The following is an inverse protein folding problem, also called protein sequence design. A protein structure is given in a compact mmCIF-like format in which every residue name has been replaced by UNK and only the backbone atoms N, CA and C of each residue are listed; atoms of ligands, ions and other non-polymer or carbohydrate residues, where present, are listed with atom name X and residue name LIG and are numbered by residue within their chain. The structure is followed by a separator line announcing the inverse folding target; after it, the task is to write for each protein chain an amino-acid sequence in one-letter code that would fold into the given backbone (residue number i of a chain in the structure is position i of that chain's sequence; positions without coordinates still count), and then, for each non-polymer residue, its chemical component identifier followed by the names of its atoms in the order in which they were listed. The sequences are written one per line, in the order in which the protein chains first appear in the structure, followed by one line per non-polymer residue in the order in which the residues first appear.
data_IF_910623891643
#
_entry.id   IF_910623891643
#
_cell.length_a   1.000
_cell.length_b   1.000
_cell.length_c   1.000
_cell.angle_alpha   90.00
_cell.angle_beta   90.00
_cell.angle_gamma   90.00
#
_symmetry.space_group_name_H-M   'P 1'
#
loop_
_entity.id
_entity.type
_entity.pdbx_description
1 polymer ?
#
# COMPACT_ATOMS: atom_id res chain seq x y z
N UNK A 1 -19.17 12.18 5.87
CA UNK A 1 -19.66 11.19 6.91
C UNK A 1 -19.18 10.09 6.76
N UNK A 2 -18.97 9.42 7.76
CA UNK A 2 -19.04 7.87 7.53
C UNK A 2 -19.97 7.59 8.50
N UNK A 3 -21.32 6.74 7.95
CA UNK A 3 -22.41 6.42 8.68
C UNK A 3 -21.97 6.04 10.07
N UNK A 4 -22.67 6.15 11.28
CA UNK A 4 -22.11 5.50 12.41
C UNK A 4 -22.78 3.79 12.48
N UNK A 5 -21.74 2.66 12.32
CA UNK A 5 -22.27 1.50 12.41
C UNK A 5 -22.74 1.13 14.33
N UNK A 6 -23.78 2.07 14.28
CA UNK A 6 -24.49 1.14 15.88
C UNK A 6 -25.96 1.37 15.47
N UNK A 7 -26.46 0.30 15.59
CA UNK A 7 -27.66 0.47 14.94
C UNK A 7 -28.17 -1.42 14.76
N UNK A 8 -28.19 -2.10 15.79
CA UNK A 8 -29.23 -2.86 16.08
C UNK A 8 -29.09 -4.14 15.06
N UNK A 9 -28.02 -4.78 15.06
CA UNK A 9 -28.36 -6.45 14.59
C UNK A 9 -27.82 -7.18 15.40
N UNK A 10 -29.00 -8.30 15.75
CA UNK A 10 -28.76 -9.36 16.61
C UNK A 10 -27.82 -9.51 17.56
N UNK A 11 -28.75 -9.82 18.91
CA UNK A 11 -28.64 -10.53 20.27
C UNK A 11 -28.25 -11.50 20.45
N UNK A 12 -27.39 -11.64 21.53
CA UNK A 12 -27.25 -12.67 22.30
C UNK A 12 -27.41 -14.57 22.18
N UNK A 13 -26.69 -14.87 21.21
CA UNK A 13 -26.76 -16.43 20.96
C UNK A 13 -25.41 -17.20 21.83
N UNK A 14 -25.54 -17.54 22.43
CA UNK A 14 -25.31 -18.73 23.89
C UNK A 14 -24.65 -19.71 22.80
N UNK A 15 -23.53 -19.56 21.50
CA UNK A 15 -23.02 -20.74 20.35
C UNK A 15 -21.60 -21.22 21.33
N UNK A 16 -21.63 -22.41 21.82
CA UNK A 16 -20.23 -22.65 22.23
C UNK A 16 -19.19 -22.99 20.75
N UNK A 17 -18.49 -21.91 21.43
CA UNK A 17 -16.94 -22.02 19.81
C UNK A 17 -16.31 -23.27 19.89
N UNK A 18 -16.79 -24.09 18.93
CA UNK A 18 -16.00 -25.39 18.41
C UNK A 18 -16.99 -25.36 17.22
N UNK A 19 -16.02 -25.84 16.37
CA UNK A 19 -16.14 -25.95 14.85
C UNK A 19 -16.73 -27.36 14.91
N UNK A 20 -17.90 -27.73 14.65
CA UNK A 20 -18.56 -29.22 14.86
C UNK A 20 -17.25 -30.22 14.08
N UNK A 21 -16.94 -31.11 14.98
CA UNK A 21 -15.44 -32.13 14.53
C UNK A 21 -16.90 -33.09 13.26
N UNK A 22 -16.01 -33.43 12.52
CA UNK A 22 -17.00 -33.95 10.60
C UNK A 22 -17.64 -33.39 9.67
N UNK A 23 -17.74 -32.12 10.09
CA UNK A 23 -18.19 -31.04 9.11
C UNK A 23 -17.60 -31.29 7.42
N UNK A 24 -18.00 -31.41 6.54
CA UNK A 24 -17.52 -31.07 4.99
C UNK A 24 -17.46 -29.98 4.40
N UNK A 25 -16.82 -29.22 4.63
CA UNK A 25 -16.54 -28.00 4.43
C UNK A 25 -15.49 -27.82 2.58
N UNK A 26 -16.28 -26.77 1.75
CA UNK A 26 -15.22 -27.01 0.69
C UNK A 26 -14.51 -25.68 0.73
N UNK A 27 -13.04 -26.34 0.28
CA UNK A 27 -12.05 -25.13 0.73
C UNK A 27 -11.40 -24.33 -1.01
N UNK A 28 -11.80 -22.65 -0.54
CA UNK A 28 -12.20 -21.78 -1.77
C UNK A 28 -10.55 -20.68 -1.80
N UNK A 29 -9.72 -20.99 -2.64
CA UNK A 29 -8.78 -19.41 -2.42
C UNK A 29 -9.62 -18.25 -2.65
N UNK A 30 -9.09 -17.09 -2.38
CA UNK A 30 -9.82 -15.92 -2.64
C UNK A 30 -8.79 -14.64 -2.57
N UNK A 31 -8.31 -13.94 -3.30
CA UNK A 31 -7.93 -12.74 -3.27
C UNK A 31 -8.53 -11.81 -4.48
N UNK A 32 -8.06 -10.25 -3.74
CA UNK A 32 -8.36 -8.89 -4.49
C UNK A 32 -7.59 -7.81 -4.88
N UNK A 33 -7.55 -7.13 -5.85
CA UNK A 33 -6.84 -5.98 -6.18
C UNK A 33 -7.70 -4.83 -5.66
N UNK A 34 -7.21 -3.83 -5.22
CA UNK A 34 -7.34 -3.11 -4.56
C UNK A 34 -6.94 -1.59 -4.55
N UNK A 35 -7.80 -0.62 -5.13
CA UNK A 35 -6.76 0.88 -5.21
C UNK A 35 -5.86 1.46 -4.02
N UNK A 36 -5.67 0.61 -3.02
CA UNK A 36 -4.38 0.84 -2.18
C UNK A 36 -4.43 -0.19 -0.96
N UNK A 37 -3.84 0.24 -0.03
CA UNK A 37 -3.74 -0.64 1.44
C UNK A 37 -5.01 -0.33 2.99
N UNK A 38 -5.29 0.36 2.71
CA UNK A 38 -6.01 1.00 3.71
C UNK A 38 -7.65 0.30 3.91
N UNK A 39 -8.22 0.33 4.70
CA UNK A 39 -10.12 0.04 4.22
C UNK A 39 -10.70 0.87 3.90
N UNK A 40 -10.68 2.14 3.70
CA UNK A 40 -10.89 3.42 2.60
C UNK A 40 -11.20 3.21 1.44
N UNK A 41 -10.33 2.49 1.14
CA UNK A 41 -9.55 1.82 -0.57
C UNK A 41 -10.56 1.09 -1.30
N UNK A 42 -10.80 0.93 -2.15
CA UNK A 42 -11.87 0.04 -2.80
C UNK A 42 -11.49 -0.84 -3.46
N UNK A 43 -12.21 -2.51 -3.85
CA UNK A 43 -12.10 -3.29 -4.65
C UNK A 43 -11.89 -3.18 -6.05
N UNK A 44 -11.30 -3.35 -6.70
CA UNK A 44 -11.21 -3.28 -8.37
C UNK A 44 -11.06 -5.05 -8.63
N UNK A 45 -10.63 -5.89 -8.36
CA UNK A 45 -10.50 -7.19 -9.02
C UNK A 45 -11.05 -8.04 -7.63
N UNK A 46 -12.31 -8.96 -8.05
CA UNK A 46 -12.30 -10.16 -7.07
C UNK A 46 -11.74 -11.63 -7.81
N UNK A 47 -11.10 -12.33 -7.04
CA UNK A 47 -11.03 -13.58 -7.77
C UNK A 47 -10.51 -15.21 -6.52
N UNK A 48 -11.41 -16.05 -7.27
CA UNK A 48 -11.70 -16.93 -6.15
C UNK A 48 -11.05 -18.47 -7.12
N UNK A 49 -10.83 -18.89 -6.30
CA UNK A 49 -9.97 -20.40 -6.96
C UNK A 49 -10.03 -21.38 -6.46
N UNK A 50 -10.44 -23.15 -7.18
CA UNK A 50 -10.25 -24.49 -6.91
C UNK A 50 -9.29 -24.85 -7.68
N UNK A 51 -8.99 -26.15 -7.73
CA UNK A 51 -8.19 -27.11 -8.96
C UNK A 51 -9.98 -27.19 -10.11
N UNK A 52 -10.58 -27.47 -10.17
CA UNK A 52 -11.78 -27.73 -10.90
C UNK A 52 -12.13 -26.14 -11.78
N UNK A 53 -12.23 -25.15 -11.20
CA UNK A 53 -13.25 -24.13 -11.40
C UNK A 53 -12.44 -22.65 -10.58
N UNK A 54 -12.94 -21.35 -11.32
CA UNK A 54 -12.28 -20.13 -10.58
C UNK A 54 -13.89 -19.20 -11.43
N UNK A 55 -13.13 -18.35 -10.58
CA UNK A 55 -14.13 -17.13 -10.91
C UNK A 55 -13.43 -15.70 -10.56
N UNK A 56 -13.57 -15.15 -11.74
CA UNK A 56 -12.90 -13.49 -11.32
C UNK A 56 -13.41 -12.71 -12.12
N UNK A 57 -13.80 -11.95 -11.22
CA UNK A 57 -14.67 -10.38 -12.31
C UNK A 57 -14.06 -8.85 -11.76
N UNK A 58 -13.53 -7.92 -12.51
CA UNK A 58 -13.10 -6.49 -12.59
C UNK A 58 -14.32 -5.77 -12.15
N UNK A 59 -14.16 -4.97 -11.38
CA UNK A 59 -15.19 -4.00 -10.61
C UNK A 59 -14.94 -2.47 -10.90
N UNK A 60 -15.34 -1.79 -11.50
CA UNK A 60 -15.20 -0.26 -11.92
C UNK A 60 -15.05 0.84 -9.96
N UNK A 61 -13.71 0.73 -9.86
CA UNK A 61 -14.05 1.70 -8.54
C UNK A 61 -14.08 2.99 -8.93
N UNK A 62 -14.87 3.63 -7.35
CA UNK A 62 -15.17 5.31 -7.66
C UNK A 62 -14.14 6.18 -7.58
N UNK A 63 -13.18 5.59 -7.19
CA UNK A 63 -11.87 6.64 -6.77
C UNK A 63 -10.74 5.76 -7.66
N UNK A 64 -9.70 6.65 -8.36
CA UNK A 64 -8.65 5.83 -8.93
C UNK A 64 -7.51 5.31 -8.02
N UNK A 65 -6.86 4.66 -9.14
CA UNK A 65 -5.57 3.42 -8.47
C UNK A 65 -4.42 4.62 -8.01
N UNK A 66 -4.09 4.52 -6.79
CA UNK A 66 -3.05 5.22 -6.37
C UNK A 66 -1.65 4.64 -6.95
N UNK A 67 -0.41 5.31 -7.01
CA UNK A 67 0.74 5.25 -8.04
C UNK A 67 1.21 3.83 -7.04
N UNK A 68 1.33 2.93 -6.48
CA UNK A 68 1.79 2.06 -5.83
C UNK A 68 0.92 0.96 -6.04
N UNK A 69 -0.66 0.70 -6.28
CA UNK A 69 -1.88 -0.27 -6.80
C UNK A 69 -1.06 -0.10 -8.23
N UNK A 70 -1.02 0.96 -8.80
CA UNK A 70 -0.62 0.69 -10.37
C UNK A 70 -0.09 -0.01 -10.78
N UNK A 71 1.20 0.40 -10.12
CA UNK A 71 2.32 -0.69 -10.27
C UNK A 71 2.29 -2.10 -9.90
N UNK A 72 1.60 -2.28 -9.18
CA UNK A 72 1.54 -3.64 -8.78
C UNK A 72 0.93 -4.49 -9.41
N UNK A 73 -0.38 -4.08 -9.71
CA UNK A 73 -1.78 -4.68 -10.25
C UNK A 73 -1.43 -4.18 -11.47
N UNK A 74 -0.58 -3.43 -12.14
CA UNK A 74 -0.39 -2.70 -13.77
C UNK A 74 -1.69 -3.22 -14.44
N UNK A 75 -2.89 -2.05 -13.76
CA UNK A 75 -3.73 -1.31 -14.13
C UNK A 75 -4.30 -0.53 -13.69
N UNK A 76 -4.64 0.98 -14.73
CA UNK A 76 -4.99 2.18 -14.21
C UNK A 76 -6.38 2.31 -14.59
N UNK A 77 -6.70 3.17 -14.21
CA UNK A 77 -7.92 4.06 -14.43
C UNK A 77 -7.84 5.27 -15.98
N UNK A 78 -8.56 5.06 -16.86
CA UNK A 78 -8.14 6.32 -17.87
C UNK A 78 -9.82 6.49 -18.30
N UNK A 79 -9.80 8.02 -18.87
CA UNK A 79 -11.08 8.43 -19.95
C UNK A 79 -11.05 7.99 -21.14
N UNK A 80 -12.09 7.55 -21.51
CA UNK A 80 -12.53 7.16 -22.77
C UNK A 80 -13.82 7.65 -23.51
N UNK A 81 -13.90 8.92 -24.14
CA UNK A 81 -15.15 9.68 -24.87
C UNK A 81 -15.65 10.24 -23.41
N UNK A 82 -15.09 10.57 -22.39
CA UNK A 82 -15.42 10.99 -21.45
C UNK A 82 -15.79 10.23 -19.99
N UNK A 83 -16.59 8.57 -20.14
CA UNK A 83 -16.51 7.85 -19.17
C UNK A 83 -15.36 7.36 -18.73
N UNK A 84 -15.03 6.49 -17.68
CA UNK A 84 -13.81 5.87 -16.61
C UNK A 84 -13.94 4.62 -17.02
N UNK A 85 -12.30 4.06 -17.54
CA UNK A 85 -12.63 2.81 -17.66
C UNK A 85 -11.64 2.07 -16.75
N UNK A 86 -11.10 1.20 -16.64
CA UNK A 86 -9.73 0.30 -16.34
C UNK A 86 -9.15 0.01 -17.60
N UNK A 87 -7.93 -0.08 -17.78
CA UNK A 87 -7.16 -0.35 -19.20
C UNK A 87 -5.43 -1.08 -18.03
N UNK A 88 -5.23 -2.43 -18.75
CA UNK A 88 -3.52 -3.17 -18.53
C UNK A 88 -2.87 -2.07 -18.61
N UNK A 89 -1.84 -2.08 -18.11
CA UNK A 89 -0.67 -1.50 -18.85
C UNK A 89 0.10 -2.63 -19.18
N UNK A 90 -0.22 -3.50 -19.28
CA UNK A 90 0.71 -4.70 -19.70
C UNK A 90 -0.30 -5.15 -21.77
N UNK A 91 -1.19 -5.02 -21.22
CA UNK A 91 -1.54 -5.40 -22.96
C UNK A 91 -1.84 -3.91 -23.56
N UNK A 92 -2.35 -2.92 -23.12
CA UNK A 92 -2.87 -1.69 -23.31
C UNK A 92 -4.92 -1.81 -23.66
N UNK A 93 -4.68 -2.99 -23.09
CA UNK A 93 -6.44 -3.40 -23.72
C UNK A 93 -7.32 -2.34 -22.47
N UNK A 94 -8.50 -2.51 -23.38
CA UNK A 94 -9.53 -2.04 -22.33
C UNK A 94 -10.07 -3.13 -21.17
N UNK A 95 -10.23 -2.80 -19.57
CA UNK A 95 -10.73 -4.32 -19.01
C UNK A 95 -12.20 -4.14 -18.86
N UNK A 96 -13.04 -5.10 -19.76
CA UNK A 96 -14.72 -4.90 -18.80
C UNK A 96 -14.82 -5.11 -17.58
N UNK A 97 -15.79 -4.08 -17.12
CA UNK A 97 -15.50 -3.78 -15.30
C UNK A 97 -17.61 -4.13 -15.32
N UNK A 98 -17.93 -4.93 -13.99
CA UNK A 98 -19.20 -4.31 -13.38
C UNK A 98 -19.43 -3.32 -12.38
N UNK A 99 -20.23 -3.22 -12.02
CA UNK A 99 -21.07 -2.40 -10.77
C UNK A 99 -19.96 -3.08 -9.07
N UNK A 100 -20.15 -2.82 -8.21
CA UNK A 100 -19.02 -3.47 -7.02
C UNK A 100 -20.54 -4.47 -6.67
N UNK A 101 -21.44 -4.12 -6.36
CA UNK A 101 -23.30 -4.71 -6.24
C UNK A 101 -23.14 -5.94 -7.32
N UNK A 102 -22.87 -5.32 -8.44
CA UNK A 102 -23.56 -6.84 -9.47
C UNK A 102 -21.96 -7.81 -9.24
N UNK A 103 -20.63 -7.48 -9.34
CA UNK A 103 -19.27 -8.00 -8.93
C UNK A 103 -19.60 -9.01 -7.66
N UNK A 104 -20.37 -8.88 -6.89
CA UNK A 104 -20.89 -9.52 -5.80
C UNK A 104 -21.85 -10.08 -5.62
N UNK A 105 -22.84 -9.87 -6.13
CA UNK A 105 -24.12 -10.60 -6.60
C UNK A 105 -23.74 -12.04 -7.70
N UNK A 106 -22.41 -11.76 -8.49
CA UNK A 106 -22.04 -13.07 -8.98
C UNK A 106 -21.19 -13.87 -8.52
N UNK A 107 -20.04 -13.13 -7.76
CA UNK A 107 -19.31 -13.53 -6.53
C UNK A 107 -20.33 -14.88 -6.02
N UNK A 108 -21.51 -14.37 -5.17
CA UNK A 108 -22.16 -15.25 -4.29
C UNK A 108 -22.97 -16.14 -5.26
N UNK A 109 -23.90 -15.66 -6.46
CA UNK A 109 -24.20 -16.90 -7.37
C UNK A 109 -23.25 -18.15 -7.65
N UNK A 110 -21.82 -17.52 -8.21
CA UNK A 110 -21.02 -18.80 -8.01
C UNK A 110 -20.54 -20.04 -6.90
N UNK A 111 -20.91 -19.41 -5.61
CA UNK A 111 -20.82 -19.87 -4.51
C UNK A 111 -21.54 -20.41 -4.09
N UNK A 112 -23.16 -20.37 -4.86
CA UNK A 112 -24.02 -21.44 -4.32
C UNK A 112 -24.01 -22.25 -5.41
N UNK A 113 -23.86 -22.23 -6.77
CA UNK A 113 -23.40 -23.35 -7.31
C UNK A 113 -21.95 -24.10 -6.84
N UNK A 114 -20.74 -23.88 -6.28
CA UNK A 114 -19.90 -24.46 -5.44
C UNK A 114 -20.44 -25.05 -4.03
N UNK A 115 -21.23 -24.73 -3.50
CA UNK A 115 -21.83 -25.38 -2.65
C UNK A 115 -22.36 -26.36 -2.82
N UNK A 116 -22.47 -27.15 -3.48
CA UNK A 116 -23.49 -28.54 -3.65
C UNK A 116 -22.51 -29.43 -2.99
N UNK A 117 -23.36 -30.41 -2.11
CA UNK A 117 -22.63 -31.32 -1.20
C UNK A 117 -21.68 -31.18 -0.05
N UNK A 118 -21.69 -29.86 0.58
CA UNK A 118 -21.11 -29.41 1.55
C UNK A 118 -21.91 -28.38 2.57
N UNK A 119 -21.39 -28.86 3.75
CA UNK A 119 -21.70 -28.01 5.33
C UNK A 119 -21.39 -26.46 5.09
N UNK A 120 -20.94 -26.03 3.78
CA UNK A 120 -20.69 -24.67 3.77
C UNK A 120 -19.21 -24.12 2.83
N UNK A 121 -18.90 -23.56 2.62
CA UNK A 121 -17.62 -22.81 1.96
C UNK A 121 -16.86 -22.12 3.06
N UNK A 122 -15.25 -22.53 2.88
CA UNK A 122 -14.25 -21.80 3.71
C UNK A 122 -13.34 -21.54 2.96
N UNK A 123 -12.96 -20.01 3.07
CA UNK A 123 -12.16 -18.66 2.29
C UNK A 123 -10.57 -19.13 2.60
N UNK A 124 -9.26 -19.81 1.57
CA UNK A 124 -8.21 -19.72 2.08
C UNK A 124 -7.73 -18.50 1.38
N UNK A 125 -7.09 -17.35 2.37
CA UNK A 125 -6.35 -16.37 1.72
C UNK A 125 -4.78 -16.44 2.25
N UNK A 126 -3.94 -15.91 1.75
CA UNK A 126 -2.63 -15.25 2.24
C UNK A 126 -1.96 -14.14 2.38
N UNK A 127 -1.85 -13.55 3.65
CA UNK A 127 -1.47 -12.12 3.63
C UNK A 127 -0.74 -12.27 5.26
N UNK A 128 0.14 -11.17 5.10
CA UNK A 128 1.06 -10.85 6.60
C UNK A 128 0.39 -10.22 7.11
N UNK A 129 -1.19 -8.94 6.74
CA UNK A 129 -1.53 -8.30 7.44
C UNK A 129 -3.24 -8.47 7.13
N UNK A 130 -3.54 -9.12 7.83
CA UNK A 130 -5.49 -9.42 7.72
C UNK A 130 -6.03 -7.75 7.09
N UNK A 131 -6.24 -8.29 5.79
CA UNK A 131 -6.62 -7.44 4.90
C UNK A 131 -7.79 -7.54 3.60
N UNK A 132 -7.56 -8.83 3.14
CA UNK A 132 -8.46 -9.44 2.45
C UNK A 132 -9.84 -9.64 3.28
N UNK A 133 -10.05 -10.61 4.04
CA UNK A 133 -11.43 -10.87 4.48
C UNK A 133 -11.98 -9.50 4.88
N UNK A 134 -11.33 -8.41 5.53
CA UNK A 134 -11.83 -7.24 6.32
C UNK A 134 -12.50 -6.28 4.71
N UNK A 135 -11.89 -6.35 4.08
CA UNK A 135 -12.39 -5.56 2.78
C UNK A 135 -13.38 -6.53 2.11
N UNK A 136 -13.96 -7.91 2.22
CA UNK A 136 -14.40 -8.36 1.35
C UNK A 136 -15.45 -8.18 2.20
N UNK A 137 -15.40 -8.39 3.81
CA UNK A 137 -16.73 -8.32 4.86
C UNK A 137 -17.22 -6.74 4.85
N UNK A 138 -16.58 -5.57 4.98
CA UNK A 138 -16.32 -4.51 4.48
C UNK A 138 -17.43 -4.18 3.17
N UNK A 139 -17.41 -4.34 2.11
CA UNK A 139 -18.07 -4.29 1.42
C UNK A 139 -19.31 -5.29 0.60
N UNK A 140 -19.50 -6.63 1.71
CA UNK A 140 -20.79 -7.44 2.22
C UNK A 140 -21.77 -6.60 2.91
N UNK A 141 -21.29 -5.73 3.74
CA UNK A 141 -21.92 -5.21 4.64
C UNK A 141 -22.55 -3.65 4.21
N UNK A 142 -21.67 -3.22 3.39
CA UNK A 142 -21.73 -1.74 2.61
C UNK A 142 -23.19 -2.24 1.06
N UNK A 143 -23.26 -3.48 1.13
CA UNK A 143 -24.05 -3.91 0.26
C UNK A 143 -25.39 -4.37 0.52
N UNK A 144 -25.48 -4.75 1.96
CA UNK A 144 -26.50 -5.51 2.25
C UNK A 144 -26.36 -7.19 2.06
N UNK A 145 -25.48 -7.61 1.99
CA UNK A 145 -25.21 -9.17 1.18
C UNK A 145 -24.60 -9.62 2.17
N UNK A 146 -23.84 -9.63 3.32
CA UNK A 146 -23.50 -10.21 4.62
C UNK A 146 -24.17 -11.00 4.86
N UNK A 147 -25.42 -11.47 5.11
CA UNK A 147 -26.37 -12.95 6.07
C UNK A 147 -26.88 -13.33 4.45
N UNK A 148 -26.46 -12.91 3.04
CA UNK A 148 -26.75 -14.06 2.18
C UNK A 148 -25.12 -14.65 2.21
N UNK A 149 -24.48 -14.57 2.15
CA UNK A 149 -22.87 -14.26 2.13
C UNK A 149 -22.57 -15.71 3.48
N UNK A 150 -23.02 -15.28 4.84
CA UNK A 150 -22.30 -15.72 5.73
C UNK A 150 -22.90 -17.32 5.96
N UNK A 151 -24.39 -17.14 5.16
CA UNK A 151 -24.84 -18.93 4.95
C UNK A 151 -24.04 -19.96 4.49
N UNK A 152 -23.58 -18.88 2.98
CA UNK A 152 -22.85 -20.35 2.39
C UNK A 152 -21.43 -20.12 3.27
N UNK A 153 -20.67 -18.95 3.05
CA UNK A 153 -18.96 -18.87 3.80
C UNK A 153 -19.21 -18.89 5.55
N UNK A 154 -18.13 -19.66 6.11
CA UNK A 154 -18.39 -20.14 7.17
C UNK A 154 -17.10 -19.31 8.33
N UNK A 155 -16.30 -19.21 7.30
CA UNK A 155 -15.28 -18.46 8.04
C UNK A 155 -13.70 -17.77 7.01
N UNK A 156 -12.97 -18.12 6.99
CA UNK A 156 -11.61 -17.58 6.26
C UNK A 156 -10.45 -18.19 7.11
N UNK A 157 -9.22 -18.36 6.45
CA UNK A 157 -7.92 -19.16 6.50
C UNK A 157 -7.12 -18.73 5.79
N UNK A 158 -6.10 -18.05 7.06
CA UNK A 158 -5.01 -17.13 6.53
C UNK A 158 -3.74 -18.24 6.72
N UNK A 159 -3.10 -18.42 5.50
CA UNK A 159 -2.38 -19.73 5.51
C UNK A 159 -0.71 -19.14 5.65
N UNK A 160 -0.83 -17.28 5.79
CA UNK A 160 0.58 -17.18 6.52
C UNK A 160 0.89 -17.69 7.91
N UNK A 161 -0.61 -17.63 8.74
CA UNK A 161 -0.58 -18.37 10.00
C UNK A 161 0.39 -19.69 10.07
N UNK A 162 -0.69 -20.58 8.87
CA UNK A 162 0.04 -21.92 9.06
C UNK A 162 1.42 -22.09 8.56
N UNK A 163 1.51 -21.36 7.43
CA UNK A 163 3.23 -21.39 7.51
C UNK A 163 4.17 -20.54 8.19
N UNK A 164 3.64 -19.97 9.28
CA UNK A 164 4.59 -19.71 10.26
C UNK A 164 4.32 -20.49 11.32
N UNK A 165 3.67 -20.97 11.81
CA UNK A 165 3.52 -22.91 12.61
C UNK A 165 4.24 -23.92 11.88
N UNK A 166 4.26 -24.19 10.82
CA UNK A 166 4.80 -25.47 10.00
C UNK A 166 6.20 -25.17 9.77
N UNK A 167 6.53 -24.22 9.30
CA UNK A 167 7.91 -24.20 9.32
C UNK A 167 8.51 -23.09 9.75
N UNK A 168 8.58 -23.46 11.27
CA UNK A 168 9.47 -22.66 12.84
C UNK A 168 10.83 -21.46 12.39
N UNK A 169 10.66 -21.07 11.70
CA UNK A 169 11.47 -19.82 10.99
C UNK A 169 11.39 -18.16 11.71
N UNK A 170 12.50 -17.92 12.43
CA UNK A 170 12.34 -16.21 12.19
C UNK A 170 12.85 -15.43 11.62
N UNK A 171 12.90 -15.79 10.07
CA UNK A 171 13.50 -15.51 9.23
C UNK A 171 12.20 -14.80 8.14
N UNK A 172 11.75 -13.84 8.91
CA UNK A 172 9.90 -13.24 8.86
C UNK A 172 9.91 -12.41 7.67
N UNK A 173 10.82 -12.14 6.76
CA UNK A 173 10.57 -11.51 5.62
C UNK A 173 10.45 -12.31 4.27
N UNK A 174 10.40 -13.44 4.00
CA UNK A 174 10.04 -14.54 2.58
C UNK A 174 8.92 -14.85 2.88
N UNK A 175 7.52 -14.92 3.52
CA UNK A 175 6.26 -15.17 3.53
C UNK A 175 5.64 -14.39 2.58
N UNK A 176 5.73 -14.35 1.42
CA UNK A 176 4.56 -13.58 0.57
C UNK A 176 4.22 -15.22 -0.07
N UNK A 177 3.07 -15.20 -0.91
CA UNK A 177 2.69 -15.83 -1.49
C UNK A 177 3.20 -16.65 -2.66
N UNK A 178 4.28 -15.71 -3.18
CA UNK A 178 5.34 -15.98 -4.39
C UNK A 178 6.56 -16.54 -4.14
N UNK A 179 6.79 -16.10 -3.01
CA UNK A 179 8.26 -16.91 -2.41
C UNK A 179 8.17 -18.06 -1.73
N UNK A 180 6.74 -18.39 -0.75
CA UNK A 180 6.26 -19.40 0.17
C UNK A 180 6.03 -20.49 -1.13
N UNK A 181 5.26 -20.20 -1.74
CA UNK A 181 5.46 -21.23 -3.34
C UNK A 181 6.50 -21.83 -4.02
N UNK A 182 7.28 -20.67 -4.43
CA UNK A 182 8.72 -21.33 -5.08
C UNK A 182 9.67 -21.80 -3.68
N UNK A 183 9.42 -21.88 -2.90
CA UNK A 183 10.21 -22.06 -1.61
C UNK A 183 9.93 -24.03 -1.37
N UNK A 184 8.51 -23.71 -1.28
CA UNK A 184 7.73 -25.18 -0.99
C UNK A 184 8.37 -26.07 -2.52
N UNK A 185 7.89 -25.60 -3.59
CA UNK A 185 8.06 -26.26 -4.40
C UNK A 185 9.30 -26.05 -5.11
N UNK A 186 10.40 -25.91 -4.22
CA UNK A 186 12.02 -26.49 -5.03
C UNK A 186 12.37 -27.71 -5.26
N UNK A 187 11.63 -28.57 -5.61
CA UNK A 187 11.84 -30.09 -6.28
C UNK A 187 11.20 -30.29 -7.53
N UNK A 188 10.00 -29.35 -7.83
CA UNK A 188 9.21 -29.46 -8.49
C UNK A 188 10.17 -28.80 -10.27
N UNK A 189 10.47 -29.25 -11.53
CA UNK A 189 11.11 -29.18 -12.53
C UNK A 189 10.03 -28.60 -13.86
N UNK A 190 8.79 -27.99 -13.05
CA UNK A 190 7.95 -27.25 -14.05
C UNK A 190 8.59 -26.05 -14.46
N UNK A 191 8.52 -25.81 -15.86
CA UNK A 191 9.13 -24.81 -16.59
C UNK A 191 7.66 -24.38 -16.99
N UNK A 192 6.83 -24.11 -15.98
CA UNK A 192 5.42 -23.43 -16.70
C UNK A 192 6.00 -21.70 -16.58
N UNK A 193 5.50 -20.65 -16.99
CA UNK A 193 5.13 -19.32 -17.40
C UNK A 193 5.37 -18.22 -15.86
N UNK A 194 6.03 -18.07 -15.62
CA UNK A 194 6.00 -17.59 -14.39
C UNK A 194 4.66 -16.38 -14.19
N UNK A 195 3.52 -17.02 -13.83
CA UNK A 195 2.54 -15.84 -13.62
C UNK A 195 2.42 -14.42 -12.88
N UNK A 196 1.84 -13.69 -13.51
CA UNK A 196 1.71 -12.02 -13.16
C UNK A 196 1.15 -12.01 -11.76
N UNK A 197 1.81 -12.48 -10.64
CA UNK A 197 1.03 -12.42 -9.45
C UNK A 197 0.78 -10.77 -8.58
N UNK A 198 0.55 -10.23 -9.66
CA UNK A 198 0.01 -8.90 -9.77
C UNK A 198 -1.46 -8.90 -9.70
N UNK A 199 -1.88 -9.62 -10.28
CA UNK A 199 -3.14 -10.20 -10.43
C UNK A 199 -3.71 -10.82 -9.58
N UNK A 200 -5.15 -10.56 -9.08
CA UNK A 200 -5.79 -11.09 -8.02
C UNK A 200 -5.80 -12.56 -7.87
N UNK A 201 -6.10 -13.31 -9.01
CA UNK A 201 -6.70 -14.63 -9.61
C UNK A 201 -5.31 -15.57 -9.71
N UNK A 202 -4.01 -15.02 -9.84
CA UNK A 202 -2.80 -15.53 -9.82
C UNK A 202 -2.48 -16.16 -8.63
N UNK A 203 -2.79 -14.80 -7.65
CA UNK A 203 -2.29 -14.78 -6.33
C UNK A 203 -3.57 -16.11 -5.53
N UNK A 204 -4.89 -15.82 -6.33
CA UNK A 204 -5.62 -16.95 -5.21
C UNK A 204 -5.33 -18.50 -5.46
N UNK A 205 -4.69 -18.68 -6.60
CA UNK A 205 -4.10 -20.11 -7.20
C UNK A 205 -3.23 -20.34 -6.20
N UNK A 206 -2.01 -19.35 -5.83
CA UNK A 206 -0.89 -19.74 -5.21
C UNK A 206 -1.06 -19.72 -3.83
N UNK A 207 -2.42 -18.78 -3.41
CA UNK A 207 -2.81 -19.79 -1.85
C UNK A 207 -3.31 -20.77 -2.14
N UNK A 208 -4.36 -21.43 -2.81
CA UNK A 208 -4.47 -22.73 -2.67
C UNK A 208 -3.73 -23.49 -2.81
N UNK A 209 -2.66 -23.28 -3.63
CA UNK A 209 -1.44 -24.69 -3.37
C UNK A 209 -0.59 -24.82 -2.35
N UNK A 210 -0.37 -23.45 -1.71
CA UNK A 210 0.47 -23.20 -0.06
C UNK A 210 0.03 -23.45 0.62
N UNK A 211 -1.78 -23.85 0.55
CA UNK A 211 -2.11 -24.51 1.54
C UNK A 211 -2.18 -25.65 1.42
N UNK A 212 -2.26 -26.52 0.29
CA UNK A 212 -1.84 -28.72 -0.16
C UNK A 212 -0.55 -28.52 0.87
N UNK A 213 0.26 -27.57 0.39
CA UNK A 213 1.65 -28.32 0.41
C UNK A 213 1.75 -27.91 1.70
N UNK A 214 1.61 -27.21 2.35
CA UNK A 214 1.67 -26.67 4.13
C UNK A 214 0.64 -27.83 4.92
N UNK A 215 -0.50 -28.58 4.29
CA UNK A 215 -1.48 -29.02 5.41
C UNK A 215 -0.37 -30.98 4.68
N UNK A 216 -0.12 -30.94 4.13
CA UNK A 216 0.32 -32.11 3.50
C UNK A 216 1.98 -32.38 4.00
N UNK A 217 2.44 -31.18 4.68
CA UNK A 217 3.56 -31.17 6.10
C UNK A 217 3.56 -31.58 7.34
N UNK A 218 2.17 -31.01 7.46
CA UNK A 218 1.83 -31.02 8.72
C UNK A 218 2.28 -32.61 9.36
N UNK A 219 3.14 -33.38 10.76
CA UNK A 219 3.17 -34.28 11.28
C UNK A 219 2.30 -35.07 11.70
N UNK A 220 1.34 -35.52 10.95
CA UNK A 220 -0.07 -36.09 11.54
C UNK A 220 0.32 -37.85 11.89
N UNK A 221 -0.12 -37.87 13.08
CA UNK A 221 -0.06 -39.02 13.68
C UNK A 221 -1.20 -39.67 13.70
N UNK A 222 -1.05 -41.57 12.93
CA UNK A 222 -1.89 -42.04 12.58
C UNK A 222 -2.44 -41.77 11.22
N UNK A 223 -3.12 -42.90 10.54
CA UNK A 223 -2.58 -42.75 8.94
C UNK A 223 -3.65 -42.63 7.93
N UNK A 224 -4.60 -41.13 8.40
CA UNK A 224 -5.82 -40.92 8.06
C UNK A 224 -5.29 -39.54 7.03
N UNK A 225 -5.14 -40.19 5.73
CA UNK A 225 -5.07 -38.56 5.00
C UNK A 225 -6.43 -38.23 4.81
N UNK A 226 -6.47 -37.11 5.94
CA UNK A 226 -7.41 -36.24 5.98
C UNK A 226 -7.84 -35.24 5.14
N UNK A 227 -8.91 -34.75 4.74
CA UNK A 227 -9.04 -34.12 3.42
C UNK A 227 -8.72 -32.76 3.95
N UNK A 228 -7.62 -31.88 2.85
CA UNK A 228 -7.77 -30.32 2.78
C UNK A 228 -8.45 -29.54 4.20
N UNK A 229 -9.87 -29.30 4.08
CA UNK A 229 -10.72 -28.74 5.26
C UNK A 229 -10.61 -29.23 6.48
N UNK A 230 -10.17 -30.38 7.07
CA UNK A 230 -9.87 -31.20 8.11
C UNK A 230 -8.72 -30.51 8.48
N UNK A 231 -7.49 -30.40 7.84
CA UNK A 231 -6.03 -29.75 8.02
C UNK A 231 -6.46 -28.50 8.15
N UNK A 232 -7.10 -27.49 7.54
CA UNK A 232 -7.55 -26.40 7.86
C UNK A 232 -8.55 -25.88 9.20
N UNK A 233 -9.07 -27.17 8.91
CA UNK A 233 -10.31 -26.53 10.22
C UNK A 233 -9.63 -25.81 11.48
N UNK A 234 -8.46 -25.91 11.89
CA UNK A 234 -8.14 -25.15 13.46
C UNK A 234 -8.02 -23.87 13.19
N UNK A 235 -7.67 -23.30 12.02
CA UNK A 235 -7.04 -22.39 11.05
C UNK A 235 -8.12 -21.37 10.90
N UNK A 236 -9.75 -21.38 10.83
CA UNK A 236 -10.41 -20.92 10.49
C UNK A 236 -11.34 -20.13 11.82
N UNK A 237 -11.00 -18.22 10.98
CA UNK A 237 -11.50 -17.77 11.90
C UNK A 237 -13.07 -17.14 11.47
N UNK A 238 -13.92 -17.33 11.98
CA UNK A 238 -15.00 -17.41 11.41
C UNK A 238 -15.46 -16.22 11.37
N UNK A 239 -17.16 -15.68 10.67
CA UNK A 239 -17.50 -14.70 9.97
C UNK A 239 -17.76 -13.52 11.12
N UNK A 240 -17.79 -13.81 12.81
CA UNK A 240 -18.40 -13.52 13.87
C UNK A 240 -16.92 -12.54 14.43
N UNK A 241 -15.62 -13.01 13.85
CA UNK A 241 -14.62 -12.63 14.23
C UNK A 241 -13.89 -12.18 13.33
N UNK A 242 -14.06 -12.14 12.22
CA UNK A 242 -13.94 -11.04 11.05
C UNK A 242 -14.78 -9.91 10.73
N UNK A 243 -15.59 -9.80 11.52
CA UNK A 243 -16.90 -8.78 11.64
C UNK A 243 -16.77 -8.02 13.39
N UNK A 244 -16.08 -8.31 13.55
CA UNK A 244 -15.22 -7.91 15.47
C UNK A 244 -14.21 -7.12 14.69
N UNK A 245 -13.11 -7.90 14.02
CA UNK A 245 -11.60 -7.69 13.66
C UNK A 245 -11.76 -5.97 12.44
N UNK A 246 -13.31 -6.57 11.79
CA UNK A 246 -13.41 -5.10 10.66
C UNK A 246 -13.80 -3.88 11.49
N UNK A 247 -14.44 -3.65 12.96
CA UNK A 247 -15.15 -2.31 13.44
C UNK A 247 -13.67 -2.28 14.36
N UNK A 248 -13.13 -3.39 14.82
CA UNK A 248 -12.38 -2.57 15.64
C UNK A 248 -10.91 -2.03 14.53
N UNK A 249 -10.20 -2.36 13.43
CA UNK A 249 -9.77 -1.93 12.19
C UNK A 249 -10.42 -0.68 12.23
N UNK A 250 -11.84 -0.33 11.88
CA UNK A 250 -12.34 0.55 11.34
C UNK A 250 -12.22 1.76 12.83
N UNK A 251 -12.19 1.70 14.02
CA UNK A 251 -11.82 2.29 15.02
C UNK A 251 -10.86 2.63 15.27
N UNK A 252 -9.60 1.81 14.98
CA UNK A 252 -8.43 2.46 14.62
C UNK A 252 -8.03 3.13 13.21
N UNK A 253 -8.71 2.95 12.59
CA UNK A 253 -8.86 4.15 11.56
C UNK A 253 -9.41 5.63 12.12
N UNK A 254 -10.72 5.42 12.53
CA UNK A 254 -11.27 6.86 12.76
C UNK A 254 -9.63 7.31 13.30
N UNK A 255 -9.20 6.42 15.27
CA UNK A 255 -8.08 7.29 15.87
C UNK A 255 -6.81 7.63 14.78
N UNK A 256 -6.28 6.70 13.83
CA UNK A 256 -5.67 7.19 13.03
C UNK A 256 -5.63 8.72 12.09
N UNK A 257 -7.05 8.68 11.95
CA UNK A 257 -7.58 9.70 11.02
C UNK A 257 -7.43 10.97 12.01
N UNK A 258 -7.35 10.98 13.30
CA UNK A 258 -7.68 12.44 14.17
C UNK A 258 -6.39 13.16 14.37
N UNK A 259 -5.10 12.33 14.56
CA UNK A 259 -3.60 12.48 14.47
C UNK A 259 -3.46 13.61 13.28
N UNK A 260 -4.08 13.65 11.77
CA UNK A 260 -3.50 14.56 11.07
C UNK A 260 -3.26 15.52 11.03
N UNK A 261 -3.95 16.53 11.85
CA UNK A 261 -2.99 17.76 11.59
C UNK A 261 -1.63 17.87 12.59
N UNK A 262 -1.80 16.96 13.67
CA UNK A 262 -0.11 17.07 14.39
C UNK A 262 0.72 16.56 14.03
N UNK A 263 0.80 15.56 12.18
CA UNK A 263 1.61 15.30 11.47
C UNK A 263 2.19 15.96 10.49
N UNK A 264 0.95 17.67 9.65
CA UNK A 264 1.19 18.10 8.46
C UNK A 264 2.52 18.42 8.04
N UNK A 265 3.47 18.46 8.84
CA UNK A 265 5.01 18.98 8.93
C UNK A 265 5.52 17.63 8.12
N UNK A 266 5.33 16.38 8.69
CA UNK A 266 5.72 15.48 8.37
C UNK A 266 5.58 14.89 7.28
N UNK A 267 4.54 15.08 6.73
CA UNK A 267 3.57 14.43 5.10
C UNK A 267 4.39 15.60 3.84
N UNK A 268 5.03 16.52 4.18
CA UNK A 268 6.07 16.90 3.44
C UNK A 268 7.13 16.18 2.63
N UNK A 269 7.81 15.02 3.74
CA UNK A 269 8.83 14.44 3.12
C UNK A 269 8.70 13.05 2.99
N UNK A 270 8.94 11.80 2.00
CA UNK A 270 8.85 10.80 1.62
C UNK A 270 8.85 9.71 3.04
N UNK A 271 10.52 10.29 3.83
CA UNK A 271 11.12 9.24 5.26
C UNK A 271 9.88 9.57 6.22
N UNK A 272 9.77 11.63 6.30
CA UNK A 272 8.92 11.61 7.34
C UNK A 272 7.54 11.05 7.58
N UNK A 273 6.79 11.01 6.32
CA UNK A 273 5.52 10.34 6.07
C UNK A 273 5.73 9.30 6.70
N UNK A 274 6.88 7.87 6.10
CA UNK A 274 6.54 6.99 6.77
C UNK A 274 5.87 6.49 8.18
N UNK A 275 7.43 7.48 8.66
CA UNK A 275 7.43 7.64 10.31
C UNK A 275 6.16 8.21 10.98
N UNK A 276 5.38 9.06 10.42
CA UNK A 276 4.21 9.85 11.21
C UNK A 276 3.01 8.51 10.65
N UNK A 277 2.96 7.88 9.62
CA UNK A 277 2.08 6.64 9.46
C UNK A 277 2.74 5.51 10.43
N UNK A 278 4.47 5.25 10.92
CA UNK A 278 4.14 4.23 12.00
C UNK A 278 3.83 4.96 13.20
N UNK A 279 3.83 6.02 13.33
CA UNK A 279 3.11 6.44 14.61
C UNK A 279 1.48 6.68 14.95
N UNK A 280 1.20 7.21 13.82
CA UNK A 280 -0.36 7.17 13.78
C UNK A 280 -0.85 5.85 14.09
N UNK A 281 -0.45 4.87 13.60
CA UNK A 281 -1.07 3.45 13.75
C UNK A 281 -0.64 2.87 14.81
N UNK A 282 0.61 2.95 15.48
CA UNK A 282 0.86 2.49 17.19
C UNK A 282 0.31 3.08 18.53
N UNK A 283 -0.08 4.63 18.07
CA UNK A 283 -1.19 4.93 18.94
C UNK A 283 -2.67 4.72 18.73
N UNK A 284 -3.30 4.17 17.84
CA UNK A 284 -4.11 4.13 17.37
C UNK A 284 -4.56 2.36 17.60
N UNK A 285 -3.61 1.92 17.78
CA UNK A 285 -3.60 0.22 18.28
C UNK A 285 -3.29 0.10 19.68
N UNK A 286 -3.07 1.45 20.19
CA UNK A 286 -3.03 1.49 21.89
C UNK A 286 -4.19 2.24 22.54
N UNK A 287 -5.49 2.25 21.49
CA UNK A 287 -6.55 2.90 22.05
C UNK A 287 -6.36 4.40 21.92
N UNK A 288 -5.42 5.49 21.90
CA UNK A 288 -4.96 6.50 21.62
C UNK A 288 -5.41 7.12 20.83
N UNK A 289 -6.51 8.33 20.68
CA UNK A 289 -6.16 9.59 19.78
C UNK A 289 -5.82 10.56 20.22
N UNK A 290 -5.94 11.76 19.38
CA UNK A 290 -5.69 13.25 19.51
C UNK A 290 -6.48 14.10 20.42
N UNK A 291 -8.06 13.17 20.98
CA UNK A 291 -8.68 14.02 21.94
C UNK A 291 -8.21 13.66 22.81
N UNK A 292 -8.01 12.23 23.19
CA UNK A 292 -7.67 11.46 24.52
C UNK A 292 -6.57 11.96 25.12
N UNK A 293 -5.12 12.40 24.05
CA UNK A 293 -3.83 12.65 24.20
C UNK A 293 -3.83 14.18 24.87
N UNK A 294 -4.91 15.11 24.10
CA UNK A 294 -5.40 16.81 24.61
C UNK A 294 -5.83 16.65 26.14
N UNK A 295 -6.45 16.00 26.33
CA UNK A 295 -7.17 15.94 28.07
C UNK A 295 -5.99 15.71 28.86
N UNK A 296 -5.50 14.40 28.85
CA UNK A 296 -4.18 13.99 29.33
C UNK A 296 -3.35 15.02 29.46
N UNK A 297 -2.67 15.87 28.03
CA UNK A 297 -2.05 16.73 28.21
C UNK A 297 -2.82 18.19 29.30
N UNK A 298 -3.93 18.29 29.25
CA UNK A 298 -4.39 19.00 29.87
C UNK A 298 -4.53 19.26 31.52
N UNK A 299 -4.38 17.99 31.37
CA UNK A 299 -4.47 17.68 33.05
C UNK A 299 -3.03 17.60 33.57
N UNK A 300 -2.26 16.81 33.08
CA UNK A 300 -1.23 16.24 33.74
C UNK A 300 0.40 16.62 32.77
N UNK A 301 0.40 17.52 31.58
CA UNK A 301 1.14 18.04 30.73
C UNK A 301 1.85 17.46 30.19
N UNK A 302 3.23 18.13 30.07
CA UNK A 302 3.81 16.41 29.47
C UNK A 302 4.15 15.07 30.37
N UNK A 303 4.52 15.12 31.27
CA UNK A 303 4.56 13.82 32.30
C UNK A 303 3.52 12.97 32.07
N UNK A 304 2.15 13.24 32.15
CA UNK A 304 1.00 12.41 31.60
C UNK A 304 1.47 11.79 29.77
N UNK A 305 1.80 12.92 29.25
CA UNK A 305 1.91 11.95 27.90
C UNK A 305 3.15 10.82 27.83
N UNK A 306 4.36 11.23 28.75
CA UNK A 306 5.25 10.44 28.79
C UNK A 306 5.31 9.10 29.59
N UNK A 307 3.93 8.96 30.27
CA UNK A 307 3.16 7.65 31.25
C UNK A 307 2.59 7.08 29.99
N UNK A 308 1.64 7.72 29.24
CA UNK A 308 0.89 6.85 28.57
C UNK A 308 1.50 6.52 27.58
N UNK A 309 2.60 7.24 26.63
CA UNK A 309 3.38 6.68 25.91
C UNK A 309 4.69 5.33 26.40
N UNK A 310 4.57 5.30 28.19
CA UNK A 310 5.43 4.52 28.66
C UNK A 310 5.46 2.70 28.23
N UNK A 311 4.21 2.16 27.87
CA UNK A 311 3.92 1.04 28.15
C UNK A 311 3.99 0.43 26.62
N UNK A 312 4.08 1.15 25.53
CA UNK A 312 4.37 1.01 24.14
C UNK A 312 5.65 0.66 23.63
N UNK A 313 5.89 -0.57 23.66
CA UNK A 313 7.09 -1.74 23.27
C UNK A 313 7.75 -1.19 22.11
N UNK A 314 6.73 -1.13 21.16
CA UNK A 314 6.92 -0.86 19.71
C UNK A 314 7.21 0.14 19.33
N UNK A 315 7.63 1.48 20.53
CA UNK A 315 8.13 2.71 20.15
C UNK A 315 9.53 2.75 20.62
N UNK A 316 10.78 3.17 20.47
CA UNK A 316 11.84 3.34 20.73
C UNK A 316 12.07 4.32 21.61
N UNK A 317 12.77 4.58 22.81
CA UNK A 317 12.73 5.87 23.80
C UNK A 317 12.97 7.23 23.03
N UNK A 318 14.14 6.98 22.06
CA UNK A 318 13.97 7.98 21.04
C UNK A 318 12.52 8.43 20.11
N UNK A 319 11.54 7.40 19.68
CA UNK A 319 10.28 7.82 19.10
C UNK A 319 9.55 7.96 20.20
N UNK A 320 9.34 8.01 21.36
CA UNK A 320 8.70 8.08 22.54
C UNK A 320 8.89 9.72 22.93
N UNK A 321 10.43 10.28 23.19
CA UNK A 321 10.84 11.62 23.72
C UNK A 321 10.13 12.64 22.08
N UNK A 322 10.72 11.83 21.15
CA UNK A 322 9.80 12.59 19.61
C UNK A 322 8.39 12.98 19.74
N UNK A 323 7.57 11.86 19.88
CA UNK A 323 6.17 12.03 20.26
C UNK A 323 5.94 12.97 21.27
N UNK A 324 6.28 12.93 22.11
CA UNK A 324 6.03 13.49 23.91
C UNK A 324 6.06 14.96 23.33
N UNK A 325 7.94 15.36 22.92
CA UNK A 325 7.62 16.94 22.39
C UNK A 325 7.23 17.31 21.36
N UNK A 326 6.42 16.35 20.22
CA UNK A 326 5.81 16.78 19.49
C UNK A 326 4.17 17.60 19.53
N UNK A 327 3.89 16.85 20.27
CA UNK A 327 2.33 16.47 20.93
C UNK A 327 2.16 17.72 21.89
N UNK A 328 3.42 18.10 23.14
CA UNK A 328 3.52 19.32 23.67
C UNK A 328 3.54 20.28 23.07
N UNK A 329 4.27 20.65 21.83
CA UNK A 329 4.57 21.90 20.88
C UNK A 329 3.20 22.37 20.24
N UNK A 330 2.16 21.00 20.02
CA UNK A 330 1.04 20.80 19.60
C UNK A 330 -0.24 21.32 20.18
N UNK A 331 -0.15 21.18 21.73
CA UNK A 331 -0.98 21.45 21.89
C UNK A 331 -1.30 22.81 22.93
N UNK A 332 0.43 23.28 23.57
CA UNK A 332 0.77 24.21 24.03
C UNK A 332 0.29 25.76 23.12
N UNK A 333 -0.37 26.44 22.72
CA UNK A 333 -0.50 28.19 22.32
C UNK A 333 0.67 28.72 22.12
N UNK A 334 1.46 28.57 23.13
CA UNK A 334 2.38 29.40 23.27
C UNK A 334 4.04 29.07 22.61
N UNK A 335 3.97 27.65 22.01
CA UNK A 335 5.01 26.83 21.83
C UNK A 335 5.06 26.98 20.19
N UNK A 336 6.35 26.66 19.37
CA UNK A 336 6.15 26.71 17.68
C UNK A 336 5.80 25.53 16.79
N UNK A 337 4.91 25.07 16.16
CA UNK A 337 5.09 24.43 14.83
C UNK A 337 6.18 23.66 14.99
N UNK A 338 6.44 21.95 15.47
CA UNK A 338 7.70 21.41 15.07
C UNK A 338 7.43 20.63 13.82
N UNK A 339 9.38 21.97 13.01
CA UNK A 339 9.05 20.76 11.70
C UNK A 339 9.95 20.09 11.38
N UNK A 340 9.85 18.35 11.10
CA UNK A 340 11.15 17.60 11.18
C UNK A 340 12.13 17.85 10.79
N UNK A 341 13.35 17.85 11.13
CA UNK A 341 14.73 18.27 10.43
C UNK A 341 15.02 17.10 9.80
N UNK A 342 14.71 18.05 8.48
CA UNK A 342 15.27 16.85 6.94
C UNK A 342 17.07 16.49 7.21
N UNK A 343 17.25 15.26 7.39
CA UNK A 343 18.81 15.19 7.45
C UNK A 343 18.99 15.50 5.70
N UNK A 344 19.98 16.47 5.71
CA UNK A 344 20.72 16.66 4.56
C UNK A 344 21.14 15.48 3.87
N UNK A 345 20.15 15.06 2.67
CA UNK A 345 20.85 13.69 1.85
C UNK A 345 22.63 14.55 1.39
N UNK A 346 23.59 13.80 2.31
CA UNK A 346 25.15 14.05 1.98
C UNK A 346 25.36 13.79 0.57
N UNK A 347 25.28 14.78 -0.26
CA UNK A 347 25.43 15.03 -1.29
C UNK A 347 26.48 14.14 -1.98
N UNK A 348 26.28 12.88 -2.65
CA UNK A 348 27.79 12.16 -2.87
C UNK A 348 27.69 12.99 -4.42
N UNK A 349 29.02 14.04 -4.09
CA UNK A 349 29.51 14.57 -5.04
C UNK A 349 29.79 13.59 -6.32
N UNK A 350 28.93 13.45 -7.46
CA UNK A 350 29.71 12.79 -8.50
C UNK A 350 30.85 12.94 -8.80
N UNK A 351 31.66 12.15 -8.52
CA UNK A 351 33.07 12.34 -9.32
C UNK A 351 32.88 12.33 -10.75
N UNK A 352 33.37 13.58 -11.34
CA UNK A 352 32.84 13.23 -12.96
C UNK A 352 33.88 13.38 -13.09
N UNK A 353 34.84 11.72 -13.67
CA UNK A 353 35.66 11.39 -13.85
C UNK A 353 35.74 11.39 -15.33
N UNK A 354 35.81 12.56 -15.83
CA UNK A 354 36.58 12.85 -17.34
C UNK A 354 37.59 12.73 -17.98
N UNK A 355 37.70 11.75 -18.53
CA UNK A 355 39.20 11.64 -18.95
C UNK A 355 39.73 12.43 -19.76
N UNK A 356 40.84 13.32 -19.23
CA UNK A 356 41.56 14.61 -20.24
C UNK A 356 42.10 14.21 -21.13
N UNK A 357 41.97 14.42 -22.44
CA UNK A 357 42.60 14.14 -23.41
C UNK A 357 43.99 15.10 -23.56
N UNK A 358 44.98 14.23 -23.53
CA UNK A 358 46.58 15.14 -23.99
C UNK A 358 47.06 14.11 -25.34
N UNK A 359 47.49 14.72 -26.42
CA UNK A 359 48.40 13.84 -27.36
C UNK A 359 50.01 13.83 -26.71
N UNK A 360 50.71 13.12 -27.30
CA UNK A 360 52.01 13.48 -27.25
C UNK A 360 52.66 11.89 -27.81
N UNK A 361 52.66 11.66 -28.79
CA UNK A 361 53.88 9.92 -29.08
C UNK A 361 55.41 9.96 -29.61
N UNK A 362 55.37 8.55 -29.80
CA UNK A 362 56.70 8.51 -30.96
C UNK A 362 56.20 6.94 -30.67
N UNK A 363 56.13 6.65 -31.80
CA UNK A 363 57.68 5.72 -32.44
C UNK A 363 58.41 4.56 -31.61
N UNK A 364 58.55 2.77 -32.24
CA UNK A 364 58.83 2.58 -34.19
C UNK A 364 58.46 1.17 -33.85
N UNK A 365 57.97 0.72 -35.15
CA UNK A 365 58.38 -0.84 -35.72
C UNK A 365 58.06 -2.19 -34.61
N UNK A 366 57.69 -3.04 -35.31
CA UNK A 366 57.87 -3.70 -37.15
C UNK A 366 56.88 -4.73 -37.24
N UNK A 367 56.66 -5.13 -38.59
CA UNK A 367 56.14 -6.69 -38.64
C UNK A 367 55.18 -7.47 -39.28
N UNK A 368 54.33 -7.25 -40.26
CA UNK A 368 53.96 -8.97 -41.27
C UNK A 368 52.71 -9.77 -40.74
N UNK A 369 52.29 -10.40 -41.34
CA UNK A 369 51.98 -10.35 -42.94
C UNK A 369 50.68 -11.12 -43.00
N UNK A 370 49.86 -10.83 -43.94
CA UNK A 370 48.99 -10.72 -45.11
C UNK A 370 48.09 -11.64 -45.02
N UNK A 371 46.73 -12.04 -45.93
CA UNK A 371 46.75 -12.00 -46.79
C UNK A 371 45.22 -11.71 -47.52
N UNK A 372 44.57 -11.52 -48.38
CA UNK A 372 43.64 -11.71 -49.36
C UNK A 372 43.68 -12.08 -50.85
N UNK A 373 42.08 -11.74 -51.54
CA UNK A 373 40.63 -11.17 -51.33
C UNK A 373 40.02 -12.42 -52.04
N UNK A 374 39.27 -11.97 -52.89
CA UNK A 374 38.37 -12.38 -54.06
C UNK A 374 36.67 -12.98 -53.81
N UNK A 375 35.70 -12.95 -54.58
CA UNK A 375 35.72 -11.71 -55.73
C UNK A 375 33.96 -11.62 -55.91
N UNK A 376 33.50 -10.30 -56.79
CA UNK A 376 32.01 -9.80 -56.47
C UNK A 376 32.39 -9.83 -58.53
N UNK A 377 30.82 -9.48 -59.20
CA UNK A 377 30.57 -8.20 -59.38
C UNK A 377 29.20 -7.67 -59.54
N UNK A 378 29.08 -6.28 -59.57
CA UNK A 378 28.45 -5.69 -60.27
C UNK A 378 27.18 -5.60 -60.71
N UNK A 379 25.90 -5.10 -60.67
CA UNK A 379 25.25 -3.61 -61.23
C UNK A 379 24.59 -3.08 -60.79
N UNK A 380 23.66 -1.83 -60.91
CA UNK A 380 23.94 -0.73 -61.44
C UNK A 380 23.28 0.38 -60.63
N UNK A 381 23.24 1.73 -61.06
CA UNK A 381 22.70 3.10 -61.15
C UNK A 381 22.37 3.81 -62.32
N UNK A 382 21.76 5.22 -62.25
CA UNK A 382 21.46 6.61 -61.14
C UNK A 382 20.09 6.61 -61.52
N UNK A 383 19.61 7.29 -60.14
CA UNK A 383 19.97 9.00 -60.20
C UNK A 383 19.41 9.72 -59.63
N UNK A 384 19.26 11.39 -59.26
CA UNK A 384 20.04 12.10 -58.09
C UNK A 384 18.07 12.34 -58.02
N UNK A 385 17.83 13.13 -56.94
CA UNK A 385 17.70 14.35 -56.04
C UNK A 385 17.98 14.92 -54.33
N UNK A 386 17.37 16.14 -54.59
CA UNK A 386 18.50 16.74 -53.05
C UNK A 386 17.63 17.09 -52.02
N UNK A 387 17.58 16.86 -50.85
CA UNK A 387 17.45 18.28 -49.70
C UNK A 387 16.11 18.45 -48.97
N UNK A 388 16.13 19.02 -47.93
CA UNK A 388 16.34 18.61 -46.53
C UNK A 388 15.63 18.07 -45.75
N UNK A 389 16.18 17.44 -44.77
CA UNK A 389 16.12 17.70 -43.44
C UNK A 389 14.72 18.47 -43.05
N UNK A 390 14.39 17.42 -41.82
CA UNK A 390 13.42 17.84 -40.36
C UNK A 390 13.81 17.14 -39.01
N UNK A 391 13.57 18.24 -38.22
CA UNK A 391 13.91 17.96 -37.12
C UNK A 391 13.49 16.92 -36.39
N UNK A 392 13.49 15.73 -35.75
CA UNK A 392 12.92 14.80 -34.62
C UNK A 392 12.94 15.39 -33.46
N UNK A 393 12.12 16.21 -32.62
CA UNK A 393 11.99 16.50 -31.36
C UNK A 393 11.04 15.47 -30.39
N UNK A 394 12.43 15.43 -29.71
CA UNK A 394 12.89 14.01 -28.07
C UNK A 394 11.47 14.52 -27.23
N UNK A 395 10.43 13.73 -27.19
CA UNK A 395 9.56 14.24 -25.96
C UNK A 395 9.19 14.09 -24.65
N UNK A 396 9.84 14.73 -23.86
CA UNK A 396 10.05 14.60 -22.40
C UNK A 396 8.36 14.36 -22.13
N UNK A 397 8.48 13.33 -20.85
CA UNK A 397 7.45 12.67 -20.25
C UNK A 397 7.65 14.04 -19.18
N UNK A 398 6.90 14.37 -18.71
CA UNK A 398 6.75 15.57 -17.65
C UNK A 398 6.18 14.13 -16.61
N UNK A 399 6.64 14.56 -15.40
CA UNK A 399 6.12 13.51 -13.94
C UNK A 399 5.24 14.92 -13.43
N UNK A 400 3.65 14.49 -13.49
CA UNK A 400 2.88 15.19 -13.57
C UNK A 400 1.78 15.19 -11.60
N UNK A 401 2.15 15.45 -10.59
CA UNK A 401 2.08 15.20 -9.06
C UNK A 401 0.96 16.02 -8.94
N UNK A 402 -0.66 15.32 -9.52
CA UNK A 402 -1.51 16.45 -9.20
C UNK A 402 -2.16 15.15 -7.86
N UNK A 403 -2.78 16.01 -6.77
CA UNK A 403 -3.21 15.76 -5.63
C UNK A 403 -4.27 16.72 -5.31
N UNK A 404 -5.31 16.55 -5.55
CA UNK A 404 -6.19 17.38 -5.08
C UNK A 404 -7.74 15.86 -5.16
N UNK A 405 -7.97 15.79 -4.15
CA UNK A 405 -9.11 15.33 -3.65
C UNK A 405 -9.86 16.91 -2.82
N UNK A 406 -10.68 17.38 -3.48
CA UNK A 406 -12.04 18.53 -3.11
C UNK A 406 -13.18 17.74 -3.02
N UNK A 407 -13.66 17.97 -1.98
CA UNK A 407 -15.28 17.67 -1.91
C UNK A 407 -16.35 18.93 -2.23
N UNK A 408 -16.76 18.24 -2.89
CA UNK A 408 -17.71 19.24 -3.30
C UNK A 408 -19.52 19.22 -2.04
N UNK A 409 -19.46 20.14 -1.98
CA UNK A 409 -20.37 20.65 -0.91
C UNK A 409 -21.00 22.04 -1.64
N UNK A 410 -22.24 21.66 -2.21
CA UNK A 410 -22.45 23.26 -3.31
C UNK A 410 -23.53 24.14 -2.45
N UNK A 411 -23.14 25.49 -3.03
CA UNK A 411 -23.98 25.96 -3.40
C UNK A 411 -23.79 27.21 -4.55
N UNK A 412 -24.69 27.59 -5.10
CA UNK A 412 -25.69 28.68 -5.84
C UNK A 412 -24.88 30.07 -5.58
N UNK A 413 -23.83 31.08 -6.20
CA UNK A 413 -24.30 32.27 -6.68
C UNK A 413 -23.96 32.78 -7.95
N UNK A 414 -24.53 33.67 -8.94
CA UNK A 414 -23.70 34.07 -9.63
C UNK A 414 -22.94 35.07 -9.67
N UNK A 415 -22.15 35.19 -10.43
CA UNK A 415 -21.24 36.71 -10.65
C UNK A 415 -20.13 36.79 -11.35
N UNK A 416 -20.27 37.49 -12.63
CA UNK A 416 -19.10 37.41 -13.74
C UNK A 416 -18.42 39.29 -13.33
N UNK A 417 -17.28 38.82 -12.65
CA UNK A 417 -16.40 39.94 -13.14
C UNK A 417 -15.08 39.27 -13.72
N UNK A 418 -15.13 40.09 -15.30
CA UNK A 418 -13.22 39.72 -15.92
C UNK A 418 -12.39 40.65 -14.83
N UNK A 419 -11.11 40.35 -14.53
CA UNK A 419 -10.10 40.97 -14.23
C UNK A 419 -9.44 40.83 -15.04
N UNK A 420 -8.25 41.88 -16.13
CA UNK A 420 -7.50 41.93 -16.79
C UNK A 420 -6.29 41.62 -16.33
N UNK A 421 -5.30 40.69 -16.65
CA UNK A 421 -3.87 40.82 -16.39
C UNK A 421 -3.37 41.80 -16.62
N UNK A 422 -2.25 42.78 -15.52
CA UNK A 422 -1.28 43.48 -16.19
C UNK A 422 -0.09 43.61 -15.49
N UNK A 423 1.01 43.76 -16.65
CA UNK A 423 2.41 43.35 -16.81
C UNK A 423 3.44 44.29 -15.45
N UNK A 424 4.40 43.97 -14.93
CA UNK A 424 5.41 44.06 -14.93
C UNK A 424 5.85 45.48 -14.44
N UNK A 425 6.41 45.76 -13.14
CA UNK A 425 7.02 47.32 -13.37
C UNK A 425 8.49 46.30 -12.23
N UNK A 426 9.28 47.03 -12.84
CA UNK A 426 10.66 46.51 -12.56
C UNK A 426 12.15 47.82 -11.45
N UNK A 427 12.93 46.99 -10.78
CA UNK A 427 13.89 48.20 -9.93
C UNK A 427 13.18 49.28 -8.94
N UNK A 428 14.50 49.89 -8.00
CA UNK A 428 15.63 49.13 -7.91
C UNK A 428 16.15 49.06 -6.52
N UNK A 429 17.13 47.94 -6.30
CA UNK A 429 18.15 48.30 -4.95
C UNK A 429 19.04 49.06 -4.57
N UNK A 430 18.82 49.89 -3.50
CA UNK A 430 20.07 51.02 -2.73
C UNK A 430 20.92 50.67 -1.93
N UNK A 431 21.91 51.41 -1.87
CA UNK A 431 23.10 50.85 -1.34
C UNK A 431 23.47 51.11 -0.15
N UNK A 432 24.25 50.72 0.93
CA UNK A 432 24.69 50.81 2.25
C UNK A 432 24.97 52.31 2.77
N UNK A 433 24.86 52.73 4.03
CA UNK A 433 25.69 53.67 4.83
C UNK A 433 26.09 52.81 5.95
N UNK A 434 27.08 53.05 6.65
CA UNK A 434 27.62 52.47 7.92
C UNK A 434 28.41 53.63 8.31
N UNK A 435 28.60 53.50 10.26
CA UNK A 435 29.29 53.96 10.39
C UNK A 435 29.25 53.86 12.16
N UNK A 436 30.36 53.78 12.91
CA UNK A 436 31.11 52.97 14.05
C UNK A 436 30.64 54.37 15.22
N UNK A 437 30.59 53.84 16.56
CA UNK A 437 30.45 54.10 17.76
C UNK A 437 30.68 53.36 18.83
N UNK A 438 31.62 53.57 19.98
CA UNK A 438 31.70 52.62 21.19
C UNK A 438 31.82 52.47 22.44
N UNK A 439 31.60 51.82 22.86
CA UNK A 439 31.84 52.23 24.49
C UNK A 439 30.75 52.19 25.29
N UNK A 440 30.01 52.07 26.74
CA UNK A 440 30.99 51.78 28.04
C UNK A 440 30.48 50.72 29.02
N UNK A 441 30.97 50.20 29.77
CA UNK A 441 31.00 50.11 31.00
C UNK A 441 30.00 48.95 31.26
N UNK A 442 30.68 48.30 32.84
CA UNK A 442 30.08 47.30 33.86
C UNK A 442 28.57 47.20 34.37
N UNK A 443 28.06 46.12 34.93
CA UNK A 443 28.34 46.37 36.55
C UNK A 443 29.01 45.61 37.16
N UNK A 444 29.06 46.39 38.74
CA UNK A 444 29.58 45.20 39.83
C UNK A 444 29.07 43.95 40.52
N UNK A 445 30.04 43.30 41.44
CA UNK A 445 29.55 42.33 42.14
C UNK A 445 28.29 42.72 43.27
N UNK A 446 28.10 41.47 43.48
CA UNK A 446 27.15 41.13 44.80
C UNK A 446 27.37 40.04 45.17
N UNK A 447 28.45 40.15 46.32
CA UNK A 447 28.53 39.34 47.44
C UNK A 447 27.29 38.57 47.94
N UNK A 448 26.98 37.58 48.14
CA UNK A 448 26.32 36.86 49.55
C UNK A 448 27.01 35.50 49.75
N UNK A 449 27.20 35.64 51.27
CA UNK A 449 27.34 34.32 51.95
C UNK A 449 26.41 33.52 52.16
N UNK A 450 26.79 31.94 51.79
CA UNK A 450 26.51 31.16 53.55
C UNK A 450 27.54 30.06 52.98
#
# INVERSE_FOLDING_TARGET
MLPDIIGDSVANADTKHGNPEGANFKAIAIDIDTTGRRLCDKIFQLAAFTPTEHFEQYIMPSVNLNSAARQRHQVCVIKVKGHRVLKSMQSNKIIKTESEATGFRKLIGWLEEQNSNCDGIVFICHEKRKFIPLMIVQSLINLNMLTAFAKLVKGFVNTNNLAMATMGGTDRMYFNVRNLSKLLNKGSKDNAPEEFVGSANARARLAFNVAVELCDREPRSSKDSGSLCQALSPYIDTMDIEIRDLDLENVNLKRQNSFRPLFLNYFKTTVHRVRAVKFRILLAENGLDLGILNEIWNEIRMQGLISTLAPIESLTSKEKTELVILMDSYFDPKKIDIKPVAKAARRRRRHNNSPASTTGGKETLDQNLSFQPDSAPKTSTPNKERVPNGKRTRSANGNDSNNENRNEDGNNQRGKVRRKRNARRMKPAAHKSSQDGAATEQPLQEKKRK
#
